data_IF_137620702677
#
_entry.id   IF_137620702677
#
_cell.length_a   1.000
_cell.length_b   1.000
_cell.length_c   1.000
_cell.angle_alpha   90.00
_cell.angle_beta   90.00
_cell.angle_gamma   90.00
#
_symmetry.space_group_name_H-M   'P 1'
#
loop_
_entity.id
_entity.type
_entity.pdbx_description
1 polymer ?
#
# COMPACT_ATOMS: atom_id res chain seq x y z
N UNK A 1 14.35 -38.39 -5.77
CA UNK A 1 13.54 -38.27 -5.81
C UNK A 1 12.84 -37.25 -4.83
N UNK A 2 12.96 -37.44 -3.65
CA UNK A 2 12.67 -36.55 -2.47
C UNK A 2 13.01 -34.93 -3.07
N UNK A 3 14.71 -34.81 -3.61
CA UNK A 3 15.38 -33.17 -3.62
C UNK A 3 14.10 -32.86 -4.41
N UNK A 4 13.96 -33.37 -6.18
CA UNK A 4 12.89 -32.76 -6.84
C UNK A 4 11.42 -32.27 -6.43
N UNK A 5 10.82 -33.21 -5.30
CA UNK A 5 9.31 -32.39 -4.56
C UNK A 5 9.90 -31.38 -3.80
N UNK A 6 11.26 -31.29 -2.86
CA UNK A 6 11.30 -30.20 -2.04
C UNK A 6 11.64 -29.15 -3.00
N UNK A 7 12.12 -29.36 -3.99
CA UNK A 7 12.83 -27.89 -4.75
C UNK A 7 10.90 -27.61 -5.59
N UNK A 8 10.62 -28.30 -5.78
CA UNK A 8 8.85 -28.09 -6.33
C UNK A 8 7.81 -27.63 -5.23
N UNK A 9 8.14 -27.81 -4.05
CA UNK A 9 7.71 -27.17 -3.08
C UNK A 9 7.99 -25.77 -2.52
N UNK A 10 9.37 -25.52 -2.70
CA UNK A 10 10.11 -24.55 -2.58
C UNK A 10 9.83 -23.03 -3.76
N UNK A 11 9.85 -23.82 -4.85
CA UNK A 11 9.05 -23.14 -5.73
C UNK A 11 7.44 -22.20 -5.64
N UNK A 12 6.45 -23.52 -5.08
CA UNK A 12 5.29 -22.98 -5.17
C UNK A 12 5.38 -22.34 -3.67
N UNK A 13 5.85 -22.77 -2.62
CA UNK A 13 5.58 -21.41 -1.75
C UNK A 13 5.66 -19.87 -1.80
N UNK A 14 6.92 -19.83 -3.14
CA UNK A 14 7.67 -18.39 -3.49
C UNK A 14 6.86 -18.08 -4.11
N UNK A 15 5.92 -18.87 -5.22
CA UNK A 15 4.50 -17.80 -6.20
C UNK A 15 3.53 -17.81 -5.10
N UNK A 16 3.28 -18.59 -3.73
CA UNK A 16 1.93 -18.19 -3.09
C UNK A 16 2.58 -16.90 -2.37
N UNK A 17 3.93 -16.92 -2.06
CA UNK A 17 4.19 -15.81 -1.54
C UNK A 17 4.06 -14.11 -2.44
N UNK A 18 4.49 -14.33 -3.72
CA UNK A 18 4.36 -13.29 -4.50
C UNK A 18 2.92 -12.66 -4.59
N UNK A 19 1.98 -14.03 -4.68
CA UNK A 19 0.70 -13.45 -4.89
C UNK A 19 -0.04 -13.20 -3.44
N UNK A 20 0.65 -13.70 -2.10
CA UNK A 20 0.03 -12.87 -1.04
C UNK A 20 0.52 -12.02 -1.08
N UNK A 21 1.81 -11.22 -1.51
CA UNK A 21 2.06 -9.57 -1.31
C UNK A 21 1.70 -8.95 -2.32
N UNK A 22 0.93 -9.75 -3.49
CA UNK A 22 0.26 -8.96 -4.50
C UNK A 22 -1.31 -8.54 -4.37
N UNK A 23 -1.86 -9.43 -3.74
CA UNK A 23 -2.95 -9.43 -2.29
C UNK A 23 -3.10 -8.19 -1.48
N UNK A 24 -2.31 -8.11 -0.72
CA UNK A 24 -2.16 -7.53 0.21
C UNK A 24 -2.22 -5.60 -0.24
N UNK A 25 -1.61 -5.56 -1.70
CA UNK A 25 -1.62 -4.80 -2.04
C UNK A 25 -2.47 -4.01 -2.64
N UNK A 26 -3.33 -5.61 -3.53
CA UNK A 26 -4.77 -4.84 -3.72
C UNK A 26 -5.72 -4.79 -2.73
N UNK A 27 -5.76 -5.12 -1.70
CA UNK A 27 -6.45 -5.06 -0.15
C UNK A 27 -6.35 -3.78 -0.11
N UNK A 28 -4.86 -3.15 -0.23
CA UNK A 28 -4.41 -2.05 0.50
C UNK A 28 -5.55 -0.97 -0.31
N UNK A 29 -5.20 -0.91 -1.68
CA UNK A 29 -5.79 -0.16 -2.79
C UNK A 29 -7.17 0.26 -2.62
N UNK A 30 -8.01 -0.89 -2.69
CA UNK A 30 -9.45 -1.04 -2.78
C UNK A 30 -9.49 -0.63 -1.58
N UNK A 31 -9.61 -0.75 0.02
CA UNK A 31 -9.83 -0.82 1.23
C UNK A 31 -9.85 1.22 1.38
N UNK A 32 -8.84 1.63 0.21
CA UNK A 32 -8.16 2.91 0.45
C UNK A 32 -8.99 3.91 0.03
N UNK A 33 -9.53 3.82 -1.67
CA UNK A 33 -10.81 3.73 -2.30
C UNK A 33 -11.82 3.93 -1.84
N UNK A 34 -12.55 2.90 -1.41
CA UNK A 34 -13.68 2.49 -0.15
C UNK A 34 -13.35 3.12 1.55
N UNK A 35 -12.77 3.93 1.07
CA UNK A 35 -12.72 5.01 2.63
C UNK A 35 -12.78 3.60 3.65
N UNK A 36 -12.35 2.20 3.66
CA UNK A 36 -12.86 1.13 4.84
C UNK A 36 -11.72 0.90 5.72
N UNK A 37 -11.93 2.28 6.11
CA UNK A 37 -10.56 2.63 7.46
C UNK A 37 -10.06 1.18 8.21
N UNK A 38 -11.84 0.75 8.46
CA UNK A 38 -11.61 -0.45 9.27
C UNK A 38 -10.52 -1.54 9.47
N UNK A 39 -10.86 -1.72 7.72
CA UNK A 39 -10.12 -2.85 6.93
C UNK A 39 -8.36 -2.92 6.65
N UNK A 40 -8.68 -1.00 6.37
CA UNK A 40 -7.57 -0.89 5.85
C UNK A 40 -6.02 -1.01 6.76
N UNK A 41 -6.79 -0.44 8.08
CA UNK A 41 -5.67 -1.27 9.14
C UNK A 41 -5.10 -2.83 9.27
N UNK A 42 -6.17 -3.57 8.80
CA UNK A 42 -5.69 -5.13 9.16
C UNK A 42 -4.05 -5.55 7.90
N UNK A 43 -3.76 -4.55 6.70
CA UNK A 43 -2.70 -4.74 5.88
C UNK A 43 -1.61 -4.33 6.44
N UNK A 44 -1.59 -3.42 7.54
CA UNK A 44 -0.18 -2.73 7.93
C UNK A 44 0.36 -4.15 9.31
N UNK A 45 1.41 -3.71 9.59
CA UNK A 45 2.09 -4.13 10.71
C UNK A 45 1.50 -3.49 12.05
N UNK A 46 1.35 -3.85 13.23
CA UNK A 46 1.51 -2.97 14.06
C UNK A 46 2.60 -1.77 14.21
N UNK A 47 3.46 -1.91 14.56
CA UNK A 47 4.45 -0.77 14.21
C UNK A 47 5.04 -0.59 12.82
N UNK A 48 3.78 -0.27 11.95
CA UNK A 48 3.89 -0.32 10.40
C UNK A 48 5.08 1.35 10.45
N UNK A 49 5.46 1.68 9.27
CA UNK A 49 5.59 3.16 9.33
C UNK A 49 5.21 3.62 7.37
N UNK A 50 4.20 4.31 7.78
CA UNK A 50 4.14 5.24 6.67
C UNK A 50 4.61 6.16 6.72
N UNK A 51 4.88 6.74 5.22
CA UNK A 51 6.30 7.81 4.36
C UNK A 51 5.14 8.67 3.57
N UNK A 52 5.08 9.94 3.70
CA UNK A 52 4.48 10.38 2.72
C UNK A 52 5.32 11.83 1.95
N UNK A 53 5.65 11.75 1.05
CA UNK A 53 6.09 12.91 0.33
C UNK A 53 5.52 13.73 -1.37
N UNK A 54 5.34 15.14 -0.95
CA UNK A 54 4.87 15.30 -1.87
C UNK A 54 3.44 15.90 -2.14
N UNK A 55 2.49 15.92 -0.80
CA UNK A 55 1.02 16.15 -0.91
C UNK A 55 0.81 17.05 0.04
N UNK A 56 1.58 18.02 0.73
CA UNK A 56 1.54 19.45 1.15
C UNK A 56 1.39 20.47 0.25
N UNK A 57 1.59 20.27 -0.91
CA UNK A 57 0.78 20.98 -1.98
C UNK A 57 -0.52 20.95 -2.36
N UNK A 58 -1.44 19.85 -1.90
CA UNK A 58 -2.67 19.16 -1.67
C UNK A 58 -3.91 20.17 -0.87
N UNK A 59 -2.65 19.57 0.36
CA UNK A 59 -2.88 19.78 1.82
C UNK A 59 -1.86 20.01 3.12
N UNK A 60 -1.85 21.42 2.91
CA UNK A 60 -0.66 21.24 4.19
C UNK A 60 -0.42 20.38 5.43
N UNK A 61 0.48 19.83 5.65
CA UNK A 61 1.01 19.14 6.88
C UNK A 61 0.18 17.40 6.61
N UNK A 62 0.07 17.39 4.99
CA UNK A 62 0.08 15.62 5.05
C UNK A 62 1.56 14.83 4.93
N UNK A 63 2.63 15.77 4.36
CA UNK A 63 4.24 15.09 3.88
C UNK A 63 4.56 14.59 5.48
N UNK A 64 5.21 13.69 5.28
CA UNK A 64 5.85 13.06 6.39
C UNK A 64 5.73 11.56 7.04
N UNK A 65 6.00 11.49 8.05
CA UNK A 65 6.19 9.87 8.89
C UNK A 65 4.68 9.28 9.98
N UNK A 66 4.48 8.54 9.76
CA UNK A 66 3.29 8.19 10.61
C UNK A 66 3.35 6.63 11.11
N UNK A 67 3.69 6.60 12.31
CA UNK A 67 4.79 5.50 13.21
C UNK A 67 3.28 5.09 13.92
N UNK A 68 3.23 3.65 13.48
CA UNK A 68 2.66 2.43 14.30
C UNK A 68 0.73 2.56 13.74
N UNK A 69 0.32 1.17 13.34
CA UNK A 69 -0.87 1.13 12.43
C UNK A 69 -1.93 2.29 12.35
N UNK A 70 -2.25 2.33 14.10
CA UNK A 70 -3.24 3.55 14.93
C UNK A 70 -2.54 4.85 14.25
N UNK A 71 -2.07 5.30 14.30
CA UNK A 71 -1.39 6.46 13.57
C UNK A 71 -1.53 7.06 12.11
N UNK A 72 -1.06 5.53 11.57
CA UNK A 72 -1.44 5.82 10.03
C UNK A 72 -2.60 6.00 9.54
N UNK A 73 -3.78 5.34 10.52
CA UNK A 73 -5.16 4.81 10.03
C UNK A 73 -5.80 6.45 10.65
N UNK A 74 -5.49 6.71 11.65
CA UNK A 74 -6.59 7.83 12.01
C UNK A 74 -5.95 9.06 11.87
N UNK A 75 -4.39 9.46 11.79
CA UNK A 75 -3.42 10.79 12.04
C UNK A 75 -3.56 11.03 10.30
N UNK A 76 -3.24 10.30 9.75
CA UNK A 76 -3.13 10.34 8.04
C UNK A 76 -4.60 10.01 7.23
N UNK A 77 -4.71 8.54 6.65
CA UNK A 77 -5.65 7.95 6.28
C UNK A 77 -7.41 8.62 6.42
N UNK A 78 -7.77 8.61 7.90
CA UNK A 78 -9.18 9.16 8.30
C UNK A 78 -9.10 10.99 8.33
N UNK A 79 -7.91 11.31 8.76
CA UNK A 79 -7.73 12.84 7.74
C UNK A 79 -7.72 13.21 6.69
N UNK A 80 -7.10 12.34 6.26
CA UNK A 80 -6.96 13.27 4.60
C UNK A 80 -8.21 12.61 3.91
N UNK A 81 -9.01 11.54 4.05
CA UNK A 81 -10.24 11.19 3.98
C UNK A 81 -11.46 12.57 4.07
N UNK A 82 -11.35 12.71 5.10
CA UNK A 82 -12.00 13.84 5.82
C UNK A 82 -12.15 15.67 5.00
N UNK A 83 -10.79 15.51 4.30
CA UNK A 83 -10.55 16.67 3.81
C UNK A 83 -11.13 16.53 2.16
N UNK A 84 -10.25 15.35 1.51
CA UNK A 84 -10.70 15.04 0.43
C UNK A 84 -11.95 14.21 0.45
N UNK A 85 -12.87 14.26 0.39
CA UNK A 85 -14.41 13.77 0.63
C UNK A 85 -14.20 12.47 -0.37
N UNK A 86 -12.98 11.20 -0.57
CA UNK A 86 -12.83 10.18 -0.86
C UNK A 86 -14.53 9.18 -0.80
N UNK A 87 -15.32 9.43 0.04
CA UNK A 87 -16.76 8.72 0.39
C UNK A 87 -17.62 9.12 -0.30
N UNK A 88 -17.79 10.21 -0.99
CA UNK A 88 -18.37 11.35 -1.99
C UNK A 88 -18.65 10.63 -3.63
N UNK A 89 -17.94 9.99 -3.91
CA UNK A 89 -17.94 9.89 -5.21
C UNK A 89 -17.41 8.05 -5.32
N UNK A 90 -17.97 7.85 -6.94
CA UNK A 90 -18.00 6.34 -7.19
C UNK A 90 -16.38 6.55 -7.28
N UNK A 91 -16.09 4.61 -6.97
CA UNK A 91 -14.57 3.82 -6.57
C UNK A 91 -14.04 4.33 -8.07
N UNK A 92 -14.37 4.01 -9.36
CA UNK A 92 -14.02 4.30 -10.56
C UNK A 92 -13.96 5.70 -11.39
N UNK A 93 -14.21 6.55 -10.34
CA UNK A 93 -13.64 8.14 -10.93
C UNK A 93 -12.55 8.39 -9.98
N UNK A 94 -11.96 8.07 -9.03
CA UNK A 94 -11.38 8.44 -7.99
C UNK A 94 -10.10 7.27 -7.08
N UNK A 95 -10.09 6.69 -8.28
CA UNK A 95 -9.26 4.94 -7.78
C UNK A 95 -7.72 4.92 -7.81
N UNK A 96 -7.00 4.39 -7.00
CA UNK A 96 -5.61 4.04 -7.28
C UNK A 96 -5.07 3.35 -8.34
N UNK A 97 -4.37 3.84 -9.54
CA UNK A 97 -4.18 2.61 -10.11
C UNK A 97 -2.54 2.53 -10.43
N UNK A 98 -2.00 1.32 -10.12
CA UNK A 98 -0.49 1.04 -9.61
C UNK A 98 -0.17 0.10 -10.93
N UNK A 99 0.54 0.30 -11.35
CA UNK A 99 1.69 -0.26 -12.66
C UNK A 99 3.12 -0.73 -12.35
N UNK A 100 3.71 -1.57 -12.89
CA UNK A 100 4.98 -2.01 -13.16
C UNK A 100 5.42 -2.70 -12.20
N UNK A 101 4.77 -2.68 -10.87
CA UNK A 101 5.16 -3.78 -9.50
C UNK A 101 6.23 -4.78 -9.86
N UNK A 102 7.28 -4.19 -9.37
CA UNK A 102 8.51 -5.43 -8.99
C UNK A 102 8.39 -5.73 -7.52
N UNK A 103 8.61 -7.16 -7.34
CA UNK A 103 9.14 -7.90 -5.99
C UNK A 103 9.99 -8.30 -5.92
N UNK A 104 10.75 -8.20 -5.08
CA UNK A 104 12.10 -8.99 -4.00
C UNK A 104 11.47 -9.11 -2.89
N UNK A 105 11.35 -10.96 -2.84
CA UNK A 105 11.49 -11.51 -1.82
C UNK A 105 12.80 -12.16 -1.19
N UNK A 106 12.83 -11.64 -0.27
CA UNK A 106 13.75 -12.39 1.03
C UNK A 106 13.17 -12.69 2.13
N UNK A 107 13.36 -13.93 2.23
CA UNK A 107 12.74 -15.01 3.26
C UNK A 107 11.52 -14.05 3.55
N UNK A 108 10.99 -13.94 4.85
CA UNK A 108 9.94 -13.46 5.79
C UNK A 108 9.66 -12.11 5.88
N UNK A 109 10.61 -11.11 4.42
CA UNK A 109 10.92 -9.78 3.95
C UNK A 109 10.45 -9.57 2.88
N UNK A 110 9.92 -8.76 2.29
CA UNK A 110 10.16 -8.48 1.09
C UNK A 110 9.94 -6.69 0.50
N UNK A 111 10.57 -6.31 -0.70
CA UNK A 111 10.25 -5.01 -1.10
C UNK A 111 9.98 -5.09 -2.27
N UNK A 112 8.67 -3.78 -2.49
CA UNK A 112 8.63 -3.48 -3.57
C UNK A 112 8.67 -2.36 -4.27
N UNK A 113 8.85 -2.25 -5.83
CA UNK A 113 8.82 -0.49 -5.95
C UNK A 113 7.26 -0.93 -7.33
N UNK A 114 6.34 0.46 -7.60
CA UNK A 114 5.61 0.40 -8.25
C UNK A 114 5.45 2.36 -8.69
N UNK A 115 4.95 2.32 -9.96
CA UNK A 115 4.16 3.38 -10.06
C UNK A 115 2.86 3.53 -9.75
N UNK A 116 2.41 4.55 -9.48
CA UNK A 116 1.25 5.15 -9.59
C UNK A 116 0.61 6.12 -10.62
N UNK A 117 -0.86 6.31 -11.09
CA UNK A 117 -1.45 7.79 -10.79
C UNK A 117 -2.59 7.34 -10.07
N UNK A 118 -3.20 8.75 -9.66
CA UNK A 118 -5.05 8.75 -9.10
C UNK A 118 -5.19 10.02 -9.89
N UNK A 119 -6.60 10.24 -9.65
CA UNK A 119 -7.37 10.85 -9.82
C UNK A 119 -7.76 11.86 -8.44
N UNK A 120 -7.73 12.71 -8.61
CA UNK A 120 -7.54 13.68 -6.73
C UNK A 120 -8.95 14.70 -7.12
N UNK A 121 -9.63 14.93 -6.17
CA UNK A 121 -10.30 16.32 -6.68
C UNK A 121 -10.80 16.51 -8.04
N UNK A 122 -11.36 15.45 -8.86
CA UNK A 122 -11.88 15.33 -10.48
C UNK A 122 -11.14 15.85 -11.01
N UNK A 123 -10.07 16.28 -10.79
CA UNK A 123 -9.41 17.43 -12.15
C UNK A 123 -8.06 17.33 -11.61
N UNK A 124 -7.26 16.97 -10.63
CA UNK A 124 -5.92 16.84 -10.29
C UNK A 124 -5.61 15.52 -10.52
N UNK A 125 -4.27 15.43 -11.07
CA UNK A 125 -3.50 14.13 -11.24
C UNK A 125 -2.38 13.95 -10.50
N UNK A 126 -2.60 12.62 -9.72
CA UNK A 126 -1.49 12.88 -8.68
C UNK A 126 -0.35 11.44 -9.69
N UNK A 127 0.81 11.59 -9.69
CA UNK A 127 1.55 10.53 -10.59
C UNK A 127 2.76 10.46 -9.22
N UNK A 128 3.46 8.91 -8.95
CA UNK A 128 4.80 9.07 -8.40
C UNK A 128 4.79 7.77 -8.60
N UNK A 129 5.59 7.44 -6.82
CA UNK A 129 6.40 5.82 -6.90
C UNK A 129 5.92 5.63 -5.92
N UNK A 130 5.65 4.17 -5.97
CA UNK A 130 5.28 3.81 -4.21
C UNK A 130 6.59 2.39 -4.22
N UNK A 131 7.31 2.56 -2.48
CA UNK A 131 8.43 1.54 -2.27
C UNK A 131 8.13 1.31 -1.46
N UNK A 132 7.32 -0.04 -0.98
CA UNK A 132 6.94 -0.86 0.23
C UNK A 132 8.01 -1.44 0.72
N UNK A 133 8.09 -2.00 1.92
CA UNK A 133 8.18 -3.03 2.74
C UNK A 133 7.25 -4.03 3.84
N UNK A 134 7.36 -5.34 2.86
CA UNK A 134 6.64 -6.04 3.56
C UNK A 134 7.14 -6.83 4.67
N UNK A 135 6.55 -7.37 5.97
CA UNK A 135 6.96 -8.32 6.54
C UNK A 135 5.97 -9.62 6.84
N UNK A 136 6.39 -10.70 6.36
CA UNK A 136 5.77 -11.85 6.84
C UNK A 136 5.10 -12.01 8.65
N UNK A 137 3.67 -11.87 8.98
CA UNK A 137 3.36 -11.93 10.22
C UNK A 137 2.73 -13.50 10.40
N UNK A 138 2.41 -14.49 11.19
CA UNK A 138 2.27 -15.69 10.94
C UNK A 138 2.09 -16.20 9.89
N UNK A 139 0.85 -16.52 9.00
CA UNK A 139 0.44 -16.62 7.05
C UNK A 139 0.36 -15.33 6.51
N UNK A 140 0.30 -14.45 6.97
CA UNK A 140 -0.06 -13.20 6.22
C UNK A 140 1.44 -12.31 5.75
N UNK A 141 1.28 -11.28 4.32
CA UNK A 141 2.19 -10.40 4.25
C UNK A 141 1.13 -9.22 4.77
N UNK A 142 2.09 -8.36 5.53
CA UNK A 142 1.66 -7.07 6.09
C UNK A 142 2.95 -5.76 5.90
N UNK A 143 2.44 -4.53 5.17
CA UNK A 143 3.43 -3.44 5.28
C UNK A 143 4.14 -3.13 6.54
N UNK A 144 5.54 -3.33 6.53
CA UNK A 144 6.20 -2.67 7.83
C UNK A 144 6.52 -1.35 7.51
N UNK A 145 6.81 -1.12 6.44
CA UNK A 145 7.10 0.76 5.63
C UNK A 145 6.15 0.66 4.86
N UNK A 146 5.57 1.78 4.43
CA UNK A 146 4.92 2.43 3.30
C UNK A 146 5.63 4.00 2.72
N UNK A 147 5.96 3.75 1.68
CA UNK A 147 6.23 4.78 1.26
C UNK A 147 5.58 5.39 0.01
N UNK A 148 5.37 6.62 -0.23
CA UNK A 148 4.78 7.57 -1.01
C UNK A 148 5.56 8.55 -1.40
N UNK A 149 5.92 8.94 -2.43
CA UNK A 149 6.71 10.17 -3.43
C UNK A 149 5.38 10.51 -4.84
N UNK A 150 4.95 11.87 -4.25
CA UNK A 150 3.68 12.36 -5.48
C UNK A 150 4.46 13.63 -6.18
N UNK A 151 3.98 13.56 -7.07
CA UNK A 151 3.93 14.90 -7.80
C UNK A 151 2.82 15.11 -8.59
N UNK A 152 1.83 16.45 -8.82
CA UNK A 152 0.88 16.67 -9.44
C UNK A 152 1.51 17.35 -11.01
N UNK A 153 0.69 17.00 -12.04
CA UNK A 153 0.85 17.21 -13.35
C UNK A 153 -0.51 17.98 -13.49
#
# INVERSE_FOLDING_TARGET
MSDRIDDLVARITRLEDLEAIRHTWLDYCMRLDSANWSALGDVFTEDAVLEMDGLDHLVKGLDGQYRGRHSIINDFYRRTGAILPLDAKPMFVTGHVSTNMQIKLEGDEATTLAYFFEIVMNDRVLIGTYQHRFRREADRWRFRVAVAAASER
#
